data_IF_572500297111
#
_entry.id   IF_572500297111
#
_cell.length_a   1.000
_cell.length_b   1.000
_cell.length_c   1.000
_cell.angle_alpha   90.00
_cell.angle_beta   90.00
_cell.angle_gamma   90.00
#
_symmetry.space_group_name_H-M   'P 1'
#
loop_
_entity.id
_entity.type
_entity.pdbx_description
1 polymer ?
#
# COMPACT_ATOMS: atom_id res chain seq x y z
N UNK A 1 23.57 -39.54 43.52
CA UNK A 1 23.76 -37.77 42.87
C UNK A 1 22.75 -38.13 41.68
N UNK A 2 21.87 -37.29 41.70
CA UNK A 2 20.95 -37.07 40.72
C UNK A 2 21.40 -36.06 39.26
N UNK A 3 21.14 -36.77 38.75
CA UNK A 3 22.03 -35.83 36.86
C UNK A 3 20.65 -35.35 36.91
N UNK A 4 20.50 -34.14 36.61
CA UNK A 4 19.23 -33.36 35.80
C UNK A 4 19.68 -33.25 34.62
N UNK A 5 18.82 -33.56 33.40
CA UNK A 5 19.15 -33.01 31.96
C UNK A 5 18.55 -31.87 31.70
N UNK A 6 20.27 -31.05 31.60
CA UNK A 6 20.02 -29.81 31.35
C UNK A 6 19.79 -29.72 29.73
N UNK A 7 18.14 -29.54 29.89
CA UNK A 7 17.23 -29.18 28.18
C UNK A 7 17.90 -27.51 27.96
N UNK A 8 18.71 -27.75 27.07
CA UNK A 8 18.88 -26.55 26.19
C UNK A 8 17.38 -26.15 25.07
N UNK A 9 16.73 -25.26 25.64
CA UNK A 9 15.61 -24.56 25.13
C UNK A 9 16.28 -23.99 24.01
N UNK A 10 16.45 -24.34 23.07
CA UNK A 10 17.21 -23.99 21.54
C UNK A 10 15.74 -22.67 21.46
N UNK A 11 16.30 -21.51 21.84
CA UNK A 11 15.17 -20.30 21.41
C UNK A 11 15.91 -20.08 19.86
N UNK A 12 14.61 -20.97 19.40
CA UNK A 12 14.43 -20.10 17.38
C UNK A 12 14.02 -18.87 17.65
N UNK A 13 14.65 -18.03 17.09
CA UNK A 13 14.33 -16.51 16.98
C UNK A 13 13.77 -16.34 15.16
N UNK A 14 12.33 -17.04 15.34
CA UNK A 14 11.75 -17.10 14.16
C UNK A 14 11.55 -15.40 14.13
N UNK A 15 12.42 -15.16 12.69
CA UNK A 15 12.21 -14.07 12.09
C UNK A 15 10.94 -13.90 11.92
N UNK A 16 9.70 -12.18 12.35
CA UNK A 16 8.81 -12.45 12.20
C UNK A 16 8.03 -12.56 10.63
N UNK A 17 6.73 -13.42 10.49
CA UNK A 17 6.50 -13.77 9.00
C UNK A 17 5.84 -12.61 8.62
N UNK A 18 5.40 -11.58 9.09
CA UNK A 18 5.27 -10.45 8.45
C UNK A 18 6.27 -9.55 7.98
N UNK A 19 7.74 -9.38 8.54
CA UNK A 19 8.77 -8.73 7.79
C UNK A 19 9.19 -9.58 6.61
N UNK A 20 8.98 -10.80 6.58
CA UNK A 20 9.40 -11.89 4.85
C UNK A 20 8.01 -11.37 3.98
N UNK A 21 6.76 -11.66 4.52
CA UNK A 21 6.29 -11.53 3.71
C UNK A 21 5.86 -9.71 2.85
N UNK A 22 6.93 -8.64 3.91
CA UNK A 22 6.94 -7.45 2.88
C UNK A 22 7.94 -7.50 2.05
N UNK A 23 8.76 -8.04 2.64
CA UNK A 23 10.25 -8.13 1.35
C UNK A 23 9.96 -8.53 0.30
N UNK A 24 9.10 -9.80 0.54
CA UNK A 24 8.68 -10.79 -0.60
C UNK A 24 7.21 -10.57 -1.70
N UNK A 25 6.96 -9.49 -0.89
CA UNK A 25 5.30 -9.11 -1.52
C UNK A 25 5.70 -8.02 -3.19
N UNK A 26 5.01 -8.82 -3.87
CA UNK A 26 5.08 -8.14 -5.38
C UNK A 26 4.99 -6.39 -5.36
N UNK A 27 5.41 -5.79 -6.32
CA UNK A 27 5.33 -4.31 -6.36
C UNK A 27 4.54 -3.97 -7.81
N UNK A 28 3.60 -2.61 -7.30
CA UNK A 28 2.80 -2.37 -8.29
C UNK A 28 3.03 -0.82 -8.08
N UNK A 29 3.20 -0.80 -10.01
CA UNK A 29 3.59 0.94 -10.22
C UNK A 29 2.06 1.61 -10.35
N UNK A 30 1.79 2.65 -9.76
CA UNK A 30 0.93 3.29 -9.60
C UNK A 30 1.12 4.64 -10.14
N UNK A 31 1.02 5.34 -11.51
CA UNK A 31 1.50 6.36 -11.85
C UNK A 31 0.63 7.61 -11.63
N UNK A 32 0.73 8.82 -11.29
CA UNK A 32 0.01 9.66 -11.18
C UNK A 32 0.22 10.99 -11.99
N UNK A 33 -0.10 11.64 -12.93
CA UNK A 33 0.18 12.42 -14.11
C UNK A 33 -0.88 13.96 -13.84
N UNK A 34 -0.57 14.85 -14.31
CA UNK A 34 -1.23 15.59 -14.34
C UNK A 34 -2.48 15.57 -14.62
N UNK A 35 -3.37 14.23 -15.77
CA UNK A 35 -4.43 14.28 -15.52
C UNK A 35 -5.03 13.06 -15.38
N UNK A 36 -4.36 11.95 -14.93
CA UNK A 36 -4.86 10.39 -14.83
C UNK A 36 -4.16 10.20 -13.97
N UNK A 37 -4.61 8.53 -13.34
CA UNK A 37 -4.39 7.90 -12.57
C UNK A 37 -3.77 6.49 -13.62
N UNK A 38 -2.89 5.86 -13.54
CA UNK A 38 -2.58 4.53 -14.71
C UNK A 38 -1.98 3.72 -13.90
N UNK A 39 -2.51 2.58 -13.72
CA UNK A 39 -3.92 1.88 -14.54
C UNK A 39 -4.72 2.63 -14.05
N UNK A 40 -5.94 3.13 -14.60
CA UNK A 40 -7.80 3.22 -14.25
C UNK A 40 -8.38 2.29 -13.28
N UNK A 41 -8.02 1.42 -13.12
CA UNK A 41 -8.52 0.07 -12.89
C UNK A 41 -6.89 -0.93 -12.07
N UNK A 42 -6.95 -0.99 -10.77
CA UNK A 42 -5.65 -1.59 -9.85
C UNK A 42 -5.91 -3.04 -9.66
N UNK A 43 -5.60 -3.82 -10.51
CA UNK A 43 -6.53 -5.24 -9.39
C UNK A 43 -4.89 -5.90 -8.98
N UNK A 44 -5.65 -5.75 -7.67
CA UNK A 44 -4.61 -6.42 -6.84
C UNK A 44 -6.09 -8.05 -5.92
N UNK A 45 -4.97 -9.04 -5.86
CA UNK A 45 -5.52 -9.67 -4.67
C UNK A 45 -5.37 -9.81 -3.34
N UNK A 46 -6.97 -10.30 -2.62
CA UNK A 46 -7.55 -10.08 -1.66
C UNK A 46 -6.32 -11.09 -0.40
N UNK A 47 -6.08 -10.58 0.67
CA UNK A 47 -5.44 -11.17 1.89
C UNK A 47 -4.04 -11.73 1.34
N UNK A 48 -3.34 -11.08 0.48
CA UNK A 48 -2.04 -11.38 -0.34
C UNK A 48 -1.16 -9.77 -0.30
N UNK A 49 -0.15 -9.88 0.95
CA UNK A 49 0.48 -8.67 0.70
C UNK A 49 0.99 -7.93 -0.64
N UNK A 50 1.27 -7.02 -0.91
CA UNK A 50 1.54 -6.00 -1.88
C UNK A 50 2.40 -4.73 -1.80
N UNK A 51 3.11 -3.64 -2.52
CA UNK A 51 3.80 -2.73 -2.74
C UNK A 51 3.06 -2.46 -3.52
N UNK A 52 2.36 -1.14 -2.81
CA UNK A 52 2.44 -0.09 -4.25
C UNK A 52 3.07 0.94 -4.31
N UNK A 53 3.92 1.37 -5.29
CA UNK A 53 4.72 2.75 -5.78
C UNK A 53 3.86 3.39 -6.39
N UNK A 54 3.91 4.39 -5.97
CA UNK A 54 3.45 5.84 -6.47
C UNK A 54 3.81 6.36 -7.04
N UNK A 55 4.15 6.63 -8.03
CA UNK A 55 4.98 7.57 -9.15
C UNK A 55 4.42 8.72 -9.33
N UNK A 56 4.68 10.06 -8.79
CA UNK A 56 4.46 11.13 -9.15
C UNK A 56 5.31 11.88 -10.91
N UNK A 57 4.71 11.93 -11.90
CA UNK A 57 5.66 12.31 -13.26
C UNK A 57 5.23 13.68 -13.52
N UNK A 58 4.80 14.33 -12.60
CA UNK A 58 4.54 16.00 -12.70
C UNK A 58 5.19 16.52 -11.55
N UNK A 59 4.87 17.98 -12.07
CA UNK A 59 5.66 19.30 -11.26
C UNK A 59 4.87 19.92 -10.13
N UNK A 60 3.22 19.01 -9.85
CA UNK A 60 2.67 19.43 -9.12
C UNK A 60 2.60 18.42 -8.17
N UNK A 61 2.06 18.87 -7.07
CA UNK A 61 2.08 18.02 -5.84
C UNK A 61 0.70 17.00 -5.97
N UNK A 62 0.35 15.38 -5.75
CA UNK A 62 -0.89 14.45 -6.22
C UNK A 62 -1.13 13.71 -4.68
N UNK A 63 -2.25 13.62 -4.96
CA UNK A 63 -2.72 12.84 -3.80
C UNK A 63 -3.68 12.14 -4.16
N UNK A 64 -3.66 10.67 -3.61
CA UNK A 64 -4.29 9.42 -4.48
C UNK A 64 -4.86 8.90 -2.83
N UNK A 65 -6.74 9.53 -3.14
CA UNK A 65 -7.66 9.30 -2.20
C UNK A 65 -8.14 7.91 -2.40
N UNK A 66 -8.54 7.08 -1.24
CA UNK A 66 -9.05 6.27 -1.18
C UNK A 66 -9.27 5.42 0.15
N UNK A 67 -10.28 6.31 0.51
CA UNK A 67 -10.27 6.25 1.97
C UNK A 67 -10.35 4.46 2.61
N UNK A 68 -11.96 4.14 1.93
CA UNK A 68 -12.29 2.84 2.97
C UNK A 68 -11.20 1.61 1.99
N UNK A 69 -10.41 1.70 0.90
CA UNK A 69 -9.51 0.76 0.37
C UNK A 69 -7.98 0.79 1.72
N UNK A 70 -7.83 2.35 2.49
CA UNK A 70 -6.86 2.17 3.34
C UNK A 70 -7.21 1.77 4.32
N UNK A 71 -8.17 2.22 4.85
CA UNK A 71 -9.23 1.78 6.02
C UNK A 71 -9.32 0.24 6.54
N UNK A 72 -9.38 -0.64 5.15
CA UNK A 72 -9.91 -2.02 5.07
C UNK A 72 -8.68 -2.43 5.19
N UNK A 73 -7.85 -1.74 4.38
CA UNK A 73 -6.26 -2.76 4.23
C UNK A 73 -5.67 -2.68 5.73
N UNK A 74 -4.73 -3.68 5.92
CA UNK A 74 -3.65 -3.91 6.72
C UNK A 74 -1.90 -3.37 6.35
N UNK A 75 -1.95 -2.05 6.39
CA UNK A 75 -0.77 -1.49 6.56
C UNK A 75 0.65 -1.90 7.36
N UNK A 76 2.22 -2.60 6.40
CA UNK A 76 3.10 -2.11 7.32
C UNK A 76 2.99 -1.11 8.13
N UNK A 77 3.25 -1.44 9.38
CA UNK A 77 3.64 -0.15 10.24
C UNK A 77 4.07 1.02 10.16
N UNK A 78 5.56 0.79 9.67
CA UNK A 78 6.25 2.13 9.52
C UNK A 78 5.77 2.97 8.00
N UNK A 79 4.71 2.29 7.11
CA UNK A 79 4.00 3.36 6.10
C UNK A 79 2.92 4.00 6.61
N UNK A 80 2.65 3.59 7.97
CA UNK A 80 0.85 3.95 8.16
C UNK A 80 0.89 5.86 8.56
N UNK A 81 1.94 6.33 8.88
CA UNK A 81 2.21 7.93 8.84
C UNK A 81 2.28 8.44 7.39
N UNK A 82 2.19 7.30 6.14
CA UNK A 82 2.33 7.89 4.88
C UNK A 82 0.73 8.45 4.99
N UNK A 83 -0.32 7.56 5.40
CA UNK A 83 -1.39 7.51 4.98
C UNK A 83 -2.15 8.44 5.70
N UNK A 84 -2.78 9.65 5.20
CA UNK A 84 -3.46 10.23 6.11
C UNK A 84 -5.39 10.86 5.42
N UNK A 85 -5.53 10.50 6.98
CA UNK A 85 -7.15 10.83 5.84
C UNK A 85 -7.50 10.22 4.93
N UNK A 86 -7.07 9.18 4.55
CA UNK A 86 -7.33 7.82 3.71
C UNK A 86 -6.88 8.00 2.52
N UNK A 87 -5.58 9.05 2.13
CA UNK A 87 -5.22 9.49 1.60
C UNK A 87 -3.10 9.28 1.12
N UNK A 88 -2.56 9.19 0.58
CA UNK A 88 -1.35 9.25 0.10
C UNK A 88 -1.22 10.63 -0.88
N UNK A 89 -0.05 11.38 -0.39
CA UNK A 89 0.37 12.50 -0.68
C UNK A 89 1.89 12.44 -1.15
N UNK A 90 1.99 12.38 -2.86
CA UNK A 90 3.20 12.54 -3.58
C UNK A 90 3.76 13.53 -4.32
N UNK A 91 5.07 13.81 -3.35
CA UNK A 91 5.33 15.05 -4.03
C UNK A 91 6.24 15.59 -5.77
N UNK A 92 6.29 16.19 -5.78
CA UNK A 92 6.67 16.96 -7.35
C UNK A 92 7.66 15.97 -7.79
N UNK A 93 7.66 14.94 -9.05
CA UNK A 93 8.88 14.45 -9.72
C UNK A 93 9.44 13.00 -8.96
N UNK A 94 8.04 12.60 -7.80
CA UNK A 94 8.78 11.98 -6.87
C UNK A 94 7.99 10.56 -6.26
N UNK A 95 8.56 10.11 -6.01
CA UNK A 95 7.58 8.71 -5.98
C UNK A 95 7.63 8.04 -4.20
N UNK A 96 6.37 7.09 -3.71
CA UNK A 96 6.14 7.36 -2.44
C UNK A 96 6.25 5.54 -2.65
N UNK A 97 6.59 4.42 -1.65
CA UNK A 97 6.39 2.69 -1.98
C UNK A 97 5.49 2.90 -0.35
N UNK A 98 4.45 1.75 -0.42
CA UNK A 98 3.50 1.91 0.80
C UNK A 98 3.61 -0.11 0.54
N UNK A 99 3.45 -1.01 1.51
CA UNK A 99 3.32 -1.98 1.80
C UNK A 99 1.70 -2.32 2.53
N UNK A 100 0.79 -3.01 2.14
CA UNK A 100 -0.11 -3.51 2.56
C UNK A 100 -1.20 -5.10 2.11
N UNK A 101 -1.85 -5.17 2.88
CA UNK A 101 -2.65 -6.38 2.66
C UNK A 101 -4.20 -6.13 2.33
N UNK A 102 -4.24 -6.12 1.04
CA UNK A 102 -5.73 -5.72 0.78
C UNK A 102 -6.78 -6.75 1.24
N UNK A 103 -8.13 -6.16 1.04
CA UNK A 103 -9.16 -6.24 1.76
C UNK A 103 -10.09 -6.87 0.26
N UNK A 104 -10.48 -7.78 0.23
CA UNK A 104 -11.78 -7.99 -0.74
C UNK A 104 -12.43 -7.01 -1.17
N UNK A 105 -13.00 -6.11 -2.11
CA UNK A 105 -13.63 -5.23 -2.48
C UNK A 105 -13.66 -4.38 -4.05
N UNK A 106 -14.64 -3.50 -4.05
CA UNK A 106 -14.15 -2.64 -5.10
C UNK A 106 -14.23 -1.08 -4.70
N UNK A 107 -13.22 -0.69 -4.73
CA UNK A 107 -12.61 0.70 -4.31
C UNK A 107 -12.59 1.83 -5.46
N UNK A 108 -12.82 3.10 -5.15
CA UNK A 108 -13.23 4.27 -5.84
C UNK A 108 -11.73 4.82 -5.45
N UNK A 109 -10.98 5.40 -6.50
CA UNK A 109 -9.95 6.44 -5.91
C UNK A 109 -10.23 7.87 -6.75
N UNK A 110 -10.03 8.87 -6.15
CA UNK A 110 -10.05 10.19 -6.48
C UNK A 110 -8.94 10.77 -6.50
N UNK A 111 -8.99 12.01 -7.02
CA UNK A 111 -7.92 12.97 -7.42
C UNK A 111 -7.96 14.47 -6.09
N UNK A 112 -6.93 15.21 -6.41
CA UNK A 112 -6.92 16.38 -5.79
C UNK A 112 -7.52 17.33 -5.07
N UNK A 113 -8.63 17.46 -6.63
CA UNK A 113 -9.56 18.76 -6.25
C UNK A 113 -10.45 18.60 -7.19
N UNK A 114 -11.27 18.96 -7.22
CA UNK A 114 -12.64 19.14 -7.71
C UNK A 114 -12.61 19.38 -9.46
N UNK A 115 -11.66 20.18 -10.36
CA UNK A 115 -11.78 19.79 -11.28
C UNK A 115 -10.95 19.02 -12.28
N UNK A 116 -10.09 18.03 -11.08
CA UNK A 116 -9.83 16.82 -11.59
C UNK A 116 -10.56 15.79 -11.26
N UNK A 117 -11.77 15.87 -10.72
CA UNK A 117 -12.28 14.54 -10.98
C UNK A 117 -13.25 14.98 -11.73
N UNK A 118 -14.04 16.11 -12.08
CA UNK A 118 -14.87 16.61 -13.34
C UNK A 118 -14.09 16.36 -14.94
N UNK A 119 -12.49 16.41 -14.63
CA UNK A 119 -12.10 15.45 -16.04
C UNK A 119 -11.65 14.25 -15.57
N UNK A 120 -12.24 13.65 -15.18
CA UNK A 120 -12.15 11.98 -15.18
C UNK A 120 -11.09 11.45 -14.28
N UNK A 121 -9.75 12.10 -13.52
CA UNK A 121 -9.00 11.44 -12.68
C UNK A 121 -9.32 10.59 -12.10
N UNK A 122 -9.87 9.81 -12.04
CA UNK A 122 -10.86 8.25 -10.98
C UNK A 122 -10.07 7.22 -11.63
N UNK A 123 -9.96 6.53 -10.39
CA UNK A 123 -9.48 5.30 -10.51
C UNK A 123 -10.04 4.43 -9.61
N UNK A 124 -10.11 2.76 -10.21
CA UNK A 124 -10.61 1.99 -9.40
C UNK A 124 -9.81 0.70 -9.12
N UNK A 125 -10.08 0.14 -7.90
CA UNK A 125 -8.78 -0.27 -7.29
C UNK A 125 -9.85 -1.96 -6.81
N UNK A 126 -9.60 -2.63 -7.80
CA UNK A 126 -10.21 -4.02 -7.36
C UNK A 126 -9.50 -5.00 -6.51
N UNK A 127 -10.04 -5.89 -5.86
CA UNK A 127 -9.10 -7.00 -4.75
C UNK A 127 -9.91 -7.87 -5.06
N UNK A 128 -9.57 -8.98 -5.39
CA UNK A 128 -10.36 -10.41 -5.38
C UNK A 128 -9.80 -11.29 -4.92
#
# INVERSE_FOLDING_TARGET
MRRWPIVLASLMLATPAAAQEWRMAPEYDVLLTSFEVQPRVIRLKADEAVRLRFVNNSEQPHRFSAAAFFRNAQLRGRDRALVRGGAIRVAPLSDETIALVPKAGRYKVTGDNLFRRVLGMSATIVVE
#
